data_IF_168062253071
#
_entry.id   IF_168062253071
#
_cell.length_a   1.000
_cell.length_b   1.000
_cell.length_c   1.000
_cell.angle_alpha   90.00
_cell.angle_beta   90.00
_cell.angle_gamma   90.00
#
_symmetry.space_group_name_H-M   'P 1'
#
loop_
_entity.id
_entity.type
_entity.pdbx_description
1 polymer ?
#
# COMPACT_ATOMS: atom_id res chain seq x y z
N UNK A 1 -2.37 -6.25 -6.93
CA UNK A 1 -3.01 -4.88 -7.85
C UNK A 1 -3.70 -5.25 -8.68
N UNK A 2 -4.88 -4.34 -8.76
CA UNK A 2 -5.77 -4.41 -10.13
C UNK A 2 -4.98 -3.74 -11.34
N UNK A 3 -5.37 -3.93 -12.58
CA UNK A 3 -5.11 -4.00 -13.84
C UNK A 3 -5.01 -2.09 -14.02
N UNK A 4 -3.33 -2.21 -14.84
CA UNK A 4 -3.03 -0.82 -15.05
C UNK A 4 -1.86 -0.37 -14.20
N UNK A 5 -1.12 0.81 -14.09
CA UNK A 5 -0.17 1.44 -13.58
C UNK A 5 -0.39 2.49 -12.43
N UNK A 6 0.15 2.14 -11.42
CA UNK A 6 -0.38 2.98 -9.75
C UNK A 6 0.65 3.42 -9.49
N UNK A 7 0.51 4.86 -9.17
CA UNK A 7 1.40 5.66 -8.46
C UNK A 7 1.89 5.32 -6.97
N UNK A 8 2.91 5.36 -6.46
CA UNK A 8 3.57 5.29 -5.25
C UNK A 8 3.47 6.63 -4.82
N UNK A 9 3.24 6.92 -3.87
CA UNK A 9 3.32 8.66 -3.15
C UNK A 9 3.85 8.61 -1.90
N UNK A 10 4.59 10.13 -1.90
CA UNK A 10 5.28 9.98 -0.29
C UNK A 10 4.97 9.86 0.53
N UNK A 11 3.51 10.51 0.51
CA UNK A 11 2.74 10.40 2.04
C UNK A 11 1.19 9.63 1.82
N UNK A 12 1.01 9.31 2.43
CA UNK A 12 -0.83 9.03 2.03
C UNK A 12 -2.02 9.93 2.01
N UNK A 13 -1.43 11.14 1.74
CA UNK A 13 -2.13 12.31 1.68
C UNK A 13 -2.33 13.20 -0.07
N UNK A 14 -2.85 13.41 -0.81
CA UNK A 14 -2.43 14.02 -1.95
C UNK A 14 -1.04 14.89 -2.29
N UNK A 15 -0.33 14.48 -2.07
CA UNK A 15 1.28 14.51 -2.58
C UNK A 15 1.26 14.59 -3.71
N UNK A 16 1.77 15.80 -4.05
CA UNK A 16 1.79 15.76 -5.69
C UNK A 16 3.18 14.61 -6.80
N UNK A 17 4.12 14.33 -5.58
CA UNK A 17 5.10 13.58 -5.86
C UNK A 17 4.99 12.25 -5.67
N UNK A 18 5.23 11.48 -7.19
CA UNK A 18 5.25 10.12 -7.30
C UNK A 18 6.45 9.89 -7.18
N UNK A 19 6.74 8.82 -5.88
CA UNK A 19 8.08 8.01 -5.64
C UNK A 19 8.43 6.80 -6.43
N UNK A 20 7.50 6.34 -7.08
CA UNK A 20 7.61 5.30 -7.81
C UNK A 20 6.26 4.57 -8.46
N UNK A 21 6.02 3.60 -8.99
CA UNK A 21 4.80 2.88 -9.73
C UNK A 21 5.18 1.66 -8.94
N UNK A 22 3.59 1.19 -9.30
CA UNK A 22 3.04 -0.43 -8.92
C UNK A 22 2.43 -0.53 -10.51
N UNK A 23 2.88 -2.16 -11.08
CA UNK A 23 1.92 -2.73 -12.05
C UNK A 23 0.81 -3.86 -11.58
N UNK A 24 0.25 -3.63 -12.60
CA UNK A 24 -1.33 -4.59 -12.50
C UNK A 24 -0.42 -5.81 -12.46
N UNK A 25 -1.20 -6.93 -11.65
CA UNK A 25 -0.28 -8.20 -11.24
C UNK A 25 0.75 -8.19 -10.92
N UNK A 26 0.98 -7.15 -10.07
CA UNK A 26 2.78 -7.01 -9.24
C UNK A 26 1.98 -7.62 -7.93
N UNK A 27 2.87 -7.92 -7.01
CA UNK A 27 2.78 -8.57 -5.23
C UNK A 27 3.07 -7.23 -4.55
N UNK A 28 2.29 -6.90 -3.80
CA UNK A 28 3.26 -5.80 -2.69
C UNK A 28 2.97 -6.40 -1.17
N UNK A 29 3.67 -6.13 -0.39
CA UNK A 29 3.40 -6.07 0.73
C UNK A 29 3.03 -5.05 1.66
N UNK A 30 2.54 -5.13 2.35
CA UNK A 30 1.53 -4.36 3.39
C UNK A 30 2.30 -4.03 4.96
N UNK A 31 2.99 -3.08 4.48
CA UNK A 31 3.78 -2.79 5.71
C UNK A 31 2.92 -1.46 6.75
N UNK A 32 2.35 -0.65 6.88
CA UNK A 32 0.85 0.03 7.47
C UNK A 32 0.21 0.23 6.76
N UNK A 33 -1.43 0.99 7.30
CA UNK A 33 -2.03 2.08 6.45
C UNK A 33 -2.57 3.37 7.65
N UNK A 34 -2.85 4.09 6.88
CA UNK A 34 -3.91 5.08 7.47
C UNK A 34 -5.00 5.87 6.63
N UNK A 35 -5.39 6.67 7.64
CA UNK A 35 -6.97 7.10 6.72
C UNK A 35 -6.78 8.60 5.99
N UNK A 36 -6.90 9.12 4.78
CA UNK A 36 -6.75 10.84 4.80
C UNK A 36 -7.97 11.60 5.18
N UNK A 37 -7.96 12.66 5.54
CA UNK A 37 -9.18 13.63 5.74
C UNK A 37 -10.35 13.63 5.00
N UNK A 38 -10.07 12.94 4.23
CA UNK A 38 -11.47 12.58 2.90
C UNK A 38 -12.30 11.31 3.42
N UNK A 39 -11.22 10.78 4.52
CA UNK A 39 -11.98 9.12 4.54
C UNK A 39 -11.35 8.15 3.52
N UNK A 40 -10.66 8.30 2.67
CA UNK A 40 -9.64 7.23 2.06
C UNK A 40 -8.58 6.75 2.50
N UNK A 41 -8.71 5.21 2.56
CA UNK A 41 -7.95 4.41 3.00
C UNK A 41 -6.69 4.31 1.85
N UNK A 42 -5.42 4.74 2.68
CA UNK A 42 -4.01 4.05 2.21
C UNK A 42 -3.30 3.37 2.74
N UNK A 43 -2.82 2.35 2.08
CA UNK A 43 -1.54 1.72 2.49
C UNK A 43 -0.06 1.87 2.00
N UNK A 44 0.53 1.89 2.83
CA UNK A 44 2.20 2.01 2.80
C UNK A 44 2.96 0.48 2.33
N UNK A 45 3.28 0.77 1.44
CA UNK A 45 3.41 -0.78 0.59
C UNK A 45 4.99 -0.77 -0.23
N UNK A 46 5.39 -2.17 0.62
CA UNK A 46 7.03 -2.47 -0.22
C UNK A 46 6.34 -3.29 -1.75
N UNK A 47 6.84 -2.97 -3.00
CA UNK A 47 7.14 -3.97 -4.09
C UNK A 47 7.25 -5.12 -3.98
N UNK A 48 7.17 -6.36 -4.20
CA UNK A 48 7.50 -7.47 -4.36
C UNK A 48 8.75 -7.79 -4.82
N UNK A 49 9.93 -8.09 -4.67
CA UNK A 49 11.28 -8.17 -5.30
C UNK A 49 11.80 -6.97 -5.06
N UNK A 50 11.28 -6.05 -4.65
CA UNK A 50 12.04 -4.40 -4.47
C UNK A 50 12.32 -3.87 -3.43
N UNK A 51 13.44 -3.38 -3.20
CA UNK A 51 13.31 -1.90 -1.87
C UNK A 51 12.41 -0.94 -1.92
N UNK A 52 11.85 -0.51 -3.50
CA UNK A 52 10.82 0.42 -3.56
C UNK A 52 9.90 0.20 -2.33
N UNK A 53 9.34 1.01 -1.95
CA UNK A 53 8.16 1.69 -1.05
C UNK A 53 7.41 3.12 -1.15
N UNK A 54 6.35 2.82 -0.93
CA UNK A 54 5.82 4.23 -1.22
C UNK A 54 4.67 3.95 -0.75
N UNK A 55 3.36 4.97 -0.57
CA UNK A 55 2.07 5.39 -0.39
C UNK A 55 0.87 4.61 -1.63
N UNK A 56 -0.43 3.86 -1.38
CA UNK A 56 -1.22 3.88 -2.23
C UNK A 56 -2.53 3.42 -2.03
N UNK A 57 -3.07 3.95 -2.74
CA UNK A 57 -4.83 3.92 -2.08
C UNK A 57 -5.20 2.49 -2.32
N UNK A 58 -5.89 2.33 -1.39
CA UNK A 58 -6.54 0.73 -1.44
C UNK A 58 -7.47 1.19 -2.13
N UNK A 59 -8.34 1.62 -2.94
CA UNK A 59 -8.30 1.67 -4.28
C UNK A 59 -8.26 1.02 -5.62
N UNK A 60 -6.71 0.67 -5.77
CA UNK A 60 -6.20 0.01 -6.26
C UNK A 60 -5.87 -1.08 -6.34
N UNK A 61 -5.79 -1.30 -5.03
CA UNK A 61 -5.82 -2.88 -4.22
C UNK A 61 -6.84 -4.19 -5.02
N UNK A 62 -6.50 -4.78 -5.16
CA UNK A 62 -7.18 -6.63 -5.13
C UNK A 62 -7.17 -7.01 -4.08
N UNK A 63 -8.71 -6.98 -2.98
CA UNK A 63 -8.11 -7.51 -2.05
C UNK A 63 -8.97 -8.72 -1.66
N UNK A 64 -7.95 -9.43 -2.60
CA UNK A 64 -8.05 -11.52 -2.80
C UNK A 64 -7.45 -11.94 -1.05
N UNK A 65 -6.54 -11.41 -0.85
CA UNK A 65 -5.85 -11.29 0.43
C UNK A 65 -4.94 -10.77 0.94
N UNK A 66 -5.05 -10.14 1.94
CA UNK A 66 -4.13 -9.76 3.07
C UNK A 66 -3.56 -11.02 3.45
N UNK A 67 -2.49 -11.78 3.37
CA UNK A 67 -1.82 -13.10 3.59
C UNK A 67 -1.58 -12.78 5.13
N UNK A 68 -1.80 -13.66 5.90
CA UNK A 68 -0.36 -13.56 7.35
C UNK A 68 0.60 -14.76 6.81
N UNK A 69 2.03 -13.77 6.72
CA UNK A 69 3.08 -13.98 5.50
C UNK A 69 3.75 -14.53 6.41
N UNK A 70 3.92 -13.64 8.42
CA UNK A 70 4.29 -14.51 9.27
C UNK A 70 3.88 -15.75 10.24
N UNK A 71 2.82 -16.19 9.48
CA UNK A 71 2.08 -17.17 10.34
C UNK A 71 1.79 -17.34 11.68
N UNK A 72 1.75 -15.75 11.71
CA UNK A 72 1.05 -15.79 13.97
C UNK A 72 -0.33 -15.80 13.72
N UNK A 73 -1.20 -15.90 13.07
CA UNK A 73 -2.66 -16.30 12.94
C UNK A 73 -3.09 -14.59 12.39
N UNK A 74 -2.64 -13.65 12.42
CA UNK A 74 -2.93 -12.46 12.41
C UNK A 74 -2.69 -12.00 11.25
N UNK A 75 -3.47 -11.31 9.99
CA UNK A 75 -3.29 -10.16 9.47
C UNK A 75 -2.67 -8.78 10.37
N UNK A 76 -1.68 -8.59 10.30
CA UNK A 76 -1.75 -7.54 11.10
C UNK A 76 -1.78 -6.03 10.11
N UNK A 77 -2.87 -5.73 10.42
CA UNK A 77 -3.08 -4.39 9.88
C UNK A 77 -2.84 -3.62 10.69
N UNK A 78 -1.89 -2.97 10.98
CA UNK A 78 -1.27 -1.78 12.02
C UNK A 78 -1.61 -0.84 11.40
N UNK A 79 -2.15 0.41 12.40
CA UNK A 79 -2.07 1.56 11.79
C UNK A 79 -0.59 2.37 11.73
N UNK A 80 -0.60 3.69 11.01
CA UNK A 80 1.13 4.23 11.00
C UNK A 80 0.42 5.05 12.37
N UNK A 81 1.43 4.95 13.08
CA UNK A 81 1.96 6.50 14.08
C UNK A 81 2.86 7.15 13.36
N UNK A 82 2.65 8.37 13.42
CA UNK A 82 4.19 9.53 13.28
C UNK A 82 4.73 9.23 11.94
N UNK A 83 4.65 8.92 10.23
CA UNK A 83 5.10 9.05 9.25
C UNK A 83 4.91 9.97 8.90
#
# INVERSE_FOLDING_TARGET
MKAGTWNLKGNYYSDCANIGTVNGGERVWFLCWSTNSYGNLWWYVRVAGTTKRGWISAANITAERMTDDNGDGVIADKMCYGL
#
